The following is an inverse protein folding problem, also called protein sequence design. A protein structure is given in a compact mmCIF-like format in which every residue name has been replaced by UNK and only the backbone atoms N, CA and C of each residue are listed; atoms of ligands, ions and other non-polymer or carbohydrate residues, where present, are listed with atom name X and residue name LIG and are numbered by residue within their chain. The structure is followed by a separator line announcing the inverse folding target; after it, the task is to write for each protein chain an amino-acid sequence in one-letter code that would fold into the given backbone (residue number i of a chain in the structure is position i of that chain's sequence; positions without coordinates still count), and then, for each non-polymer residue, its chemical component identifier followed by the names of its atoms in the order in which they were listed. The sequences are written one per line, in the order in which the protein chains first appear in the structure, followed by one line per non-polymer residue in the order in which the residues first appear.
data_IF_826024984248
#
_entry.id   IF_826024984248
#
_cell.length_a   1.000
_cell.length_b   1.000
_cell.length_c   1.000
_cell.angle_alpha   90.00
_cell.angle_beta   90.00
_cell.angle_gamma   90.00
#
_symmetry.space_group_name_H-M   'P 1'
#
loop_
_entity.id
_entity.type
_entity.pdbx_description
1 polymer ?
#
# COMPACT_ATOMS: atom_id res chain seq x y z
N UNK A 1 18.40 1.59 13.08
CA UNK A 1 18.34 2.13 11.97
C UNK A 1 17.23 1.35 11.02
N UNK A 2 16.66 2.60 10.78
CA UNK A 2 15.26 2.72 9.80
C UNK A 2 15.22 2.47 8.84
N UNK A 3 15.26 1.39 8.38
CA UNK A 3 15.32 0.81 7.02
C UNK A 3 14.26 1.98 6.21
N UNK A 4 15.08 2.91 4.99
CA UNK A 4 14.54 3.85 4.62
C UNK A 4 13.60 2.64 2.89
N UNK A 5 12.42 1.81 3.69
CA UNK A 5 11.89 1.50 2.47
C UNK A 5 11.88 2.56 0.75
N UNK A 6 13.29 1.75 0.26
CA UNK A 6 12.91 2.74 -1.47
C UNK A 6 11.44 2.09 -1.83
N UNK A 7 10.50 3.37 -2.23
CA UNK A 7 8.89 2.75 -2.41
C UNK A 7 9.42 3.19 -3.96
N UNK A 8 9.44 2.50 -5.14
CA UNK A 8 9.24 2.60 -6.63
C UNK A 8 8.00 2.97 -7.05
N UNK A 9 7.52 3.93 -7.45
CA UNK A 9 6.17 3.75 -8.19
C UNK A 9 5.83 3.89 -9.45
N UNK A 10 4.91 3.94 -10.13
CA UNK A 10 4.74 3.68 -11.59
C UNK A 10 3.38 3.66 -11.67
N UNK A 11 2.78 4.88 -12.16
CA UNK A 11 1.39 5.29 -12.39
C UNK A 11 0.79 5.02 -14.08
N UNK A 12 -0.32 4.70 -14.31
CA UNK A 12 -0.98 4.54 -15.50
C UNK A 12 -2.39 5.07 -15.22
N UNK A 13 -2.59 6.19 -16.48
CA UNK A 13 -4.15 6.21 -16.28
C UNK A 13 -4.99 5.46 -17.09
N UNK A 14 -5.79 5.34 -16.42
CA UNK A 14 -7.30 4.08 -16.99
C UNK A 14 -7.90 5.01 -17.60
N UNK A 15 -8.57 4.16 -19.21
CA UNK A 15 -9.63 4.23 -19.43
C UNK A 15 -11.13 4.86 -19.05
N UNK A 16 -11.23 4.77 -18.00
CA UNK A 16 -12.32 5.11 -17.04
C UNK A 16 -12.06 6.68 -15.95
N UNK A 17 -11.00 7.13 -16.66
CA UNK A 17 -10.60 8.67 -15.43
C UNK A 17 -9.56 8.14 -14.72
N UNK A 18 -9.32 6.95 -13.55
CA UNK A 18 -8.98 6.84 -12.68
C UNK A 18 -7.24 6.90 -12.98
N UNK A 19 -6.73 6.55 -12.09
CA UNK A 19 -4.91 6.78 -11.67
C UNK A 19 -4.69 5.42 -10.85
N UNK A 20 -4.37 4.32 -11.90
CA UNK A 20 -3.74 3.26 -11.25
C UNK A 20 -2.48 3.66 -11.04
N UNK A 21 -2.06 3.31 -9.66
CA UNK A 21 -0.54 3.13 -9.17
C UNK A 21 -0.21 1.89 -9.12
N UNK A 22 1.09 2.04 -9.73
CA UNK A 22 1.68 0.48 -9.33
C UNK A 22 2.94 1.07 -8.36
N UNK A 23 2.97 0.10 -7.06
CA UNK A 23 4.31 0.33 -6.34
C UNK A 23 5.27 -1.37 -5.68
N UNK A 24 6.36 -0.50 -5.92
CA UNK A 24 7.37 -1.54 -5.27
C UNK A 24 7.87 -0.74 -3.74
N UNK A 25 7.96 -2.13 -3.05
CA UNK A 25 8.90 -1.97 -1.67
C UNK A 25 10.08 -2.45 -1.78
N UNK A 26 11.14 -1.77 -2.19
CA UNK A 26 12.30 -2.70 -2.24
C UNK A 26 12.90 -2.56 -0.64
N UNK A 27 12.64 -3.11 0.07
CA UNK A 27 12.80 -4.04 1.09
C UNK A 27 13.90 -5.01 1.37
N UNK A 28 14.96 -5.25 2.18
CA UNK A 28 16.23 -5.99 2.02
C UNK A 28 15.36 -7.14 1.79
N UNK A 29 14.94 -7.54 3.56
CA UNK A 29 13.83 -8.75 3.67
C UNK A 29 13.19 -9.33 3.11
N UNK A 30 12.11 -8.42 2.65
CA UNK A 30 10.80 -8.79 2.48
C UNK A 30 9.92 -8.39 0.63
N UNK A 31 10.61 -8.18 -0.32
CA UNK A 31 10.52 -7.16 -1.46
C UNK A 31 8.60 -7.49 -1.55
N UNK A 32 8.20 -6.06 -1.60
CA UNK A 32 6.61 -6.65 -1.67
C UNK A 32 6.45 -5.50 -3.00
N UNK A 33 5.06 -5.67 -3.67
CA UNK A 33 4.67 -4.78 -4.23
C UNK A 33 3.07 -4.73 -4.51
N UNK A 34 2.67 -3.69 -4.88
CA UNK A 34 0.94 -3.34 -4.72
C UNK A 34 0.55 -2.59 -5.92
N UNK A 35 -1.01 -2.36 -6.00
CA UNK A 35 -1.75 -1.36 -6.56
C UNK A 35 -2.32 -0.77 -5.77
N UNK A 36 -2.65 1.62 -6.04
CA UNK A 36 -3.13 1.89 -5.56
C UNK A 36 -4.10 1.95 -6.55
N UNK A 37 -5.28 2.34 -6.21
CA UNK A 37 -6.07 3.16 -7.40
C UNK A 37 -6.62 4.16 -6.87
N UNK A 38 -6.48 5.49 -7.46
CA UNK A 38 -6.42 6.69 -7.28
C UNK A 38 -7.61 7.62 -7.90
N UNK A 39 -8.29 8.10 -7.48
CA UNK A 39 -9.53 8.83 -8.64
C UNK A 39 -9.06 10.04 -9.20
N UNK A 40 -8.25 10.81 -8.79
CA UNK A 40 -7.60 12.13 -8.91
C UNK A 40 -6.61 12.51 -8.83
N UNK A 41 -5.80 13.28 -9.46
CA UNK A 41 -4.47 13.61 -10.34
C UNK A 41 -3.51 13.83 -8.80
N UNK A 42 -3.24 13.11 -8.45
CA UNK A 42 -2.14 12.80 -6.80
C UNK A 42 -0.73 13.28 -7.73
N UNK A 43 -0.22 14.12 -6.68
CA UNK A 43 1.50 14.21 -6.72
C UNK A 43 2.01 12.70 -6.44
N UNK A 44 3.62 12.55 -7.04
CA UNK A 44 4.29 11.67 -6.76
C UNK A 44 4.68 11.56 -5.18
N UNK A 45 4.71 12.48 -4.17
CA UNK A 45 4.85 12.37 -2.91
C UNK A 45 3.22 11.99 -1.82
N UNK A 46 2.23 12.90 -2.40
CA UNK A 46 1.22 12.45 -1.88
C UNK A 46 0.89 10.70 -2.24
N UNK A 47 1.38 10.39 -3.13
CA UNK A 47 0.84 8.73 -3.39
C UNK A 47 1.90 7.97 -2.44
N UNK A 48 3.22 8.43 -2.26
CA UNK A 48 3.98 7.77 -1.23
C UNK A 48 3.66 7.70 0.39
N UNK A 49 3.15 9.32 0.65
CA UNK A 49 2.81 9.42 1.84
C UNK A 49 1.33 7.93 2.17
N UNK A 50 0.52 8.23 0.75
CA UNK A 50 -0.66 7.47 1.10
C UNK A 50 -0.46 6.12 1.22
N UNK A 51 0.86 5.52 0.55
CA UNK A 51 1.13 3.88 0.52
C UNK A 51 1.61 4.11 1.68
N UNK A 52 2.31 4.78 2.44
CA UNK A 52 3.42 4.68 3.63
C UNK A 52 2.08 4.69 5.03
N UNK A 53 1.20 5.47 4.51
CA UNK A 53 0.20 5.72 6.06
C UNK A 53 -0.62 4.12 5.77
N UNK A 54 -0.96 3.54 5.11
CA UNK A 54 -1.69 2.49 4.58
C UNK A 54 -1.26 1.16 4.76
N UNK A 55 0.37 1.11 4.60
CA UNK A 55 0.99 0.13 5.46
C UNK A 55 1.21 0.32 6.74
N UNK A 56 1.61 1.29 7.72
CA UNK A 56 1.44 1.50 8.63
C UNK A 56 0.24 1.05 9.26
N UNK A 57 -1.15 1.59 8.86
CA UNK A 57 -1.71 0.72 9.44
C UNK A 57 -2.68 -0.55 9.35
N UNK A 58 -2.06 -1.22 7.96
CA UNK A 58 -2.12 -2.27 7.98
C UNK A 58 -1.51 -3.37 9.20
N UNK A 59 0.02 -2.68 9.33
CA UNK A 59 0.95 -3.39 10.19
C UNK A 59 0.44 -2.91 11.64
N UNK A 60 0.02 -1.98 12.40
CA UNK A 60 -0.58 -1.87 13.51
C UNK A 60 -1.99 -2.64 13.52
N UNK A 61 -3.10 -3.08 12.34
CA UNK A 61 -4.01 -3.74 12.46
C UNK A 61 -3.53 -5.15 12.71
N UNK A 62 -2.73 -5.82 12.06
CA UNK A 62 -1.91 -6.65 12.38
C UNK A 62 -1.39 -7.01 13.74
N UNK A 63 -0.45 -6.44 14.53
CA UNK A 63 -0.49 -6.29 15.36
C UNK A 63 -0.89 -6.12 16.59
N UNK A 64 -2.38 -5.67 16.52
CA UNK A 64 -3.90 -5.35 17.37
C UNK A 64 -4.36 -6.64 17.31
N UNK A 65 -3.99 -7.69 16.32
CA UNK A 65 -5.12 -9.14 16.36
C UNK A 65 -5.66 -9.25 17.66
N UNK A 66 -6.51 -9.73 17.90
CA UNK A 66 -6.91 -10.04 19.52
C UNK A 66 -6.92 -11.79 19.21
N UNK A 67 -6.16 -12.39 20.14
CA UNK A 67 -5.60 -13.77 19.74
C UNK A 67 -6.90 -14.86 20.06
N UNK A 68 -8.10 -14.75 20.24
CA UNK A 68 -9.44 -14.95 20.18
C UNK A 68 -10.34 -14.56 18.59
N UNK A 69 -9.92 -13.62 18.34
CA UNK A 69 -10.65 -13.24 16.95
C UNK A 69 -9.64 -13.41 15.44
N UNK A 70 -8.93 -14.46 14.69
CA UNK A 70 -7.96 -14.80 14.05
C UNK A 70 -8.15 -14.24 12.83
N UNK A 71 -9.40 -13.23 12.11
CA UNK A 71 -9.84 -12.45 11.36
C UNK A 71 -9.45 -10.91 11.76
N UNK A 72 -8.82 -10.04 10.83
CA UNK A 72 -8.54 -9.21 10.62
C UNK A 72 -9.91 -8.30 10.39
N UNK A 73 -10.38 -7.88 11.01
CA UNK A 73 -10.93 -6.27 10.35
C UNK A 73 -10.79 -6.13 9.02
N UNK A 74 -10.79 -6.70 7.98
CA UNK A 74 -10.58 -6.00 6.45
C UNK A 74 -11.64 -5.51 5.97
N UNK A 75 -11.32 -3.74 6.23
CA UNK A 75 -12.25 -3.02 5.65
C UNK A 75 -11.50 -3.43 4.32
N UNK A 76 -12.22 -3.96 3.82
CA UNK A 76 -12.08 -4.51 2.09
C UNK A 76 -11.36 -2.84 1.33
N UNK A 77 -10.19 -2.84 1.31
CA UNK A 77 -9.83 -1.37 0.87
C UNK A 77 -9.59 -1.81 -0.67
N UNK A 78 -10.57 -1.57 -1.35
CA UNK A 78 -10.50 -2.28 -2.55
C UNK A 78 -10.05 -1.55 -3.58
N UNK A 79 -9.14 -0.07 -3.35
CA UNK A 79 -8.53 0.39 -3.91
C UNK A 79 -6.84 0.40 -3.51
N UNK A 80 -6.51 -0.68 -2.57
CA UNK A 80 -5.42 -0.85 -2.12
C UNK A 80 -4.78 -2.23 -2.50
N UNK A 81 -4.10 -2.79 -2.91
CA UNK A 81 -3.77 -4.50 -3.24
C UNK A 81 -2.34 -4.16 -2.58
N UNK A 82 -1.33 -5.15 -1.86
CA UNK A 82 -0.41 -5.33 -1.63
C UNK A 82 -0.18 -7.08 -1.45
N UNK A 83 0.73 -7.51 -2.25
CA UNK A 83 1.13 -8.85 -2.50
C UNK A 83 2.84 -8.68 -2.14
N UNK A 84 2.71 -10.21 -1.32
CA UNK A 84 4.33 -9.94 -0.93
C UNK A 84 5.13 -11.25 -1.83
N UNK A 85 6.44 -10.97 -2.60
CA UNK A 85 6.89 -11.70 -3.45
C UNK A 85 7.43 -13.08 -2.37
#
# INVERSE_FOLDING_TARGET
MESTEKISITTKTLNSGNCQVKFFIEDDRRPQYGYLLVNEPKSVGEIIEEIKSRLERRKEEMMNLNPFFPVPPIEEDHNFYLFSA
#
